data_IF_023895894664
#
_entry.id   IF_023895894664
#
_cell.length_a   1.000
_cell.length_b   1.000
_cell.length_c   1.000
_cell.angle_alpha   90.00
_cell.angle_beta   90.00
_cell.angle_gamma   90.00
#
_symmetry.space_group_name_H-M   'P 1'
#
loop_
_entity.id
_entity.type
_entity.pdbx_description
1 polymer ?
#
# COMPACT_ATOMS: atom_id res chain seq x y z
N UNK A 1 24.92 -24.14 4.83
CA UNK A 1 25.31 -22.96 4.83
C UNK A 1 25.71 -22.87 6.08
N UNK A 2 24.74 -22.89 7.03
CA UNK A 2 24.92 -22.39 8.70
C UNK A 2 26.42 -22.87 8.95
N UNK A 3 26.62 -24.19 8.85
CA UNK A 3 28.03 -25.05 9.03
C UNK A 3 29.39 -24.46 8.62
N UNK A 4 29.30 -24.08 7.18
CA UNK A 4 30.02 -23.11 6.90
C UNK A 4 30.16 -21.78 7.71
N UNK A 5 29.25 -21.17 7.62
CA UNK A 5 29.65 -19.94 8.74
C UNK A 5 30.32 -20.23 9.73
N UNK A 6 29.63 -21.30 10.56
CA UNK A 6 30.10 -21.48 12.16
C UNK A 6 31.70 -21.88 12.00
N UNK A 7 32.40 -22.89 10.67
CA UNK A 7 33.23 -23.03 10.53
C UNK A 7 34.26 -21.76 10.26
N UNK A 8 34.14 -21.10 9.48
CA UNK A 8 34.95 -19.83 9.12
C UNK A 8 34.89 -18.49 10.19
N UNK A 9 34.00 -18.38 11.55
CA UNK A 9 33.31 -17.98 12.45
C UNK A 9 35.24 -17.62 13.18
N UNK A 10 36.20 -18.63 13.56
CA UNK A 10 36.98 -18.40 13.92
C UNK A 10 38.05 -17.10 13.92
N UNK A 11 38.60 -16.13 14.26
CA UNK A 11 39.73 -15.11 14.21
C UNK A 11 38.92 -14.18 13.10
N UNK A 12 37.64 -13.79 13.17
CA UNK A 12 36.86 -12.81 12.19
C UNK A 12 35.65 -12.54 12.66
N UNK A 13 35.37 -11.07 12.49
CA UNK A 13 34.00 -10.76 12.83
C UNK A 13 32.97 -11.09 11.52
N UNK A 14 31.86 -11.62 11.80
CA UNK A 14 31.34 -11.65 10.19
C UNK A 14 29.77 -10.96 10.85
N UNK A 15 29.40 -9.89 9.66
CA UNK A 15 28.55 -8.87 9.99
C UNK A 15 26.92 -9.74 8.84
N UNK A 16 26.22 -10.39 9.31
CA UNK A 16 24.64 -10.87 8.71
C UNK A 16 23.42 -10.02 8.99
N UNK A 17 22.96 -9.65 7.87
CA UNK A 17 21.61 -8.99 7.89
C UNK A 17 20.42 -10.32 7.99
N UNK A 18 19.39 -10.42 7.84
CA UNK A 18 18.59 -11.46 7.77
C UNK A 18 17.11 -11.36 7.77
N UNK A 19 16.10 -11.46 7.59
CA UNK A 19 14.94 -11.64 7.86
C UNK A 19 14.37 -12.41 8.54
N UNK A 20 15.05 -13.83 8.93
CA UNK A 20 14.63 -15.41 9.57
C UNK A 20 15.37 -15.14 10.98
N UNK A 21 14.18 -14.61 12.23
CA UNK A 21 15.09 -14.67 13.32
C UNK A 21 15.39 -16.27 14.06
N UNK A 22 15.07 -17.18 13.78
CA UNK A 22 15.59 -18.62 13.71
C UNK A 22 17.18 -18.70 13.11
N UNK A 23 17.58 -18.05 12.31
CA UNK A 23 19.05 -17.68 11.30
C UNK A 23 19.66 -16.84 12.59
N UNK A 24 19.13 -15.70 12.95
CA UNK A 24 20.11 -14.45 13.76
C UNK A 24 20.11 -15.70 15.37
N UNK A 25 19.18 -16.64 15.74
CA UNK A 25 19.07 -16.63 16.98
C UNK A 25 20.28 -17.82 16.92
N UNK A 26 20.70 -18.65 16.09
CA UNK A 26 21.28 -19.79 15.50
C UNK A 26 22.91 -19.36 15.20
N UNK A 27 22.91 -18.18 14.34
CA UNK A 27 24.39 -17.83 13.80
C UNK A 27 24.64 -16.67 14.91
N UNK A 28 23.77 -15.80 15.76
CA UNK A 28 24.36 -14.58 16.26
C UNK A 28 24.87 -14.40 17.37
N UNK A 29 26.04 -14.08 18.04
CA UNK A 29 26.82 -13.50 19.28
C UNK A 29 25.98 -12.60 19.99
N UNK A 30 25.78 -11.95 18.99
CA UNK A 30 25.30 -10.26 19.08
C UNK A 30 24.10 -10.08 17.98
N UNK A 31 22.64 -9.82 18.37
CA UNK A 31 21.86 -9.71 17.46
C UNK A 31 21.48 -8.48 17.76
N UNK A 32 20.89 -7.47 16.48
CA UNK A 32 20.37 -5.85 16.61
C UNK A 32 19.39 -5.97 16.11
N UNK A 33 18.40 -5.26 17.04
CA UNK A 33 16.92 -5.00 16.13
C UNK A 33 16.83 -3.58 15.58
N UNK A 34 17.00 -3.15 14.16
CA UNK A 34 16.54 -1.98 13.42
C UNK A 34 14.79 -2.10 13.24
N UNK A 35 14.60 -1.01 13.29
CA UNK A 35 13.32 -0.30 13.50
C UNK A 35 13.13 1.21 13.03
N UNK A 36 12.40 1.64 12.26
CA UNK A 36 12.74 3.13 11.50
C UNK A 36 13.63 3.65 11.31
N UNK A 37 14.93 2.96 11.15
CA UNK A 37 16.30 2.93 10.87
C UNK A 37 16.90 3.81 11.59
N UNK A 38 16.49 3.27 13.20
CA UNK A 38 17.22 3.35 14.64
C UNK A 38 17.46 2.28 14.56
N UNK A 39 18.77 1.82 15.35
CA UNK A 39 18.80 0.65 15.87
C UNK A 39 18.19 0.72 17.53
N UNK A 40 17.48 -0.23 17.89
CA UNK A 40 16.48 -0.59 19.13
C UNK A 40 16.90 -0.79 19.93
N UNK A 41 17.78 -2.26 20.26
CA UNK A 41 18.02 -2.87 20.77
C UNK A 41 19.37 -4.08 20.30
N UNK A 42 20.18 -4.25 21.05
CA UNK A 42 21.39 -5.52 20.88
C UNK A 42 21.88 -6.25 22.01
N UNK A 43 22.18 -7.68 21.55
CA UNK A 43 22.23 -8.15 22.79
C UNK A 43 22.97 -9.75 22.28
N UNK A 44 22.74 -10.46 23.19
CA UNK A 44 22.69 -11.71 22.66
C UNK A 44 21.50 -12.56 22.88
N UNK A 45 20.42 -13.57 21.94
CA UNK A 45 19.50 -13.94 22.42
C UNK A 45 18.73 -14.35 23.16
N UNK A 46 19.62 -14.73 24.16
CA UNK A 46 18.94 -15.17 25.89
C UNK A 46 18.21 -13.87 25.97
N UNK A 47 19.55 -12.38 26.17
CA UNK A 47 19.46 -11.07 27.16
C UNK A 47 18.18 -10.73 26.36
N UNK A 48 17.55 -10.71 24.58
CA UNK A 48 16.69 -9.77 24.54
C UNK A 48 15.40 -10.28 24.84
N UNK A 49 15.60 -11.85 24.50
CA UNK A 49 14.11 -12.61 25.22
C UNK A 49 14.17 -12.33 26.57
N UNK A 50 14.69 -12.00 27.67
CA UNK A 50 14.80 -12.04 28.87
C UNK A 50 13.87 -10.40 29.49
N UNK A 51 14.54 -9.54 28.36
CA UNK A 51 14.62 -8.24 28.65
C UNK A 51 13.57 -7.68 28.48
N UNK A 52 13.23 -8.34 27.05
CA UNK A 52 12.28 -7.73 26.35
C UNK A 52 10.73 -7.80 25.90
N UNK A 53 11.13 -9.85 26.32
CA UNK A 53 10.04 -11.18 26.20
C UNK A 53 9.05 -10.58 27.13
N UNK A 54 7.76 -11.96 27.23
CA UNK A 54 6.48 -11.54 28.19
C UNK A 54 7.08 -12.74 29.35
N UNK A 55 8.00 -13.86 28.93
CA UNK A 55 8.10 -14.73 30.39
C UNK A 55 7.74 -16.15 29.27
N UNK A 56 7.94 -17.10 30.31
CA UNK A 56 7.61 -18.48 29.50
C UNK A 56 5.87 -18.43 29.41
N UNK A 57 5.50 -19.42 28.02
CA UNK A 57 3.84 -19.48 28.10
C UNK A 57 3.56 -20.63 28.26
N UNK A 58 2.97 -21.08 29.37
CA UNK A 58 1.72 -22.42 29.91
C UNK A 58 1.02 -22.45 29.05
N UNK A 59 0.94 -23.20 28.44
CA UNK A 59 -0.70 -23.50 28.07
C UNK A 59 -0.92 -24.56 28.31
N UNK A 60 -2.27 -24.57 28.87
CA UNK A 60 -3.01 -25.83 29.31
C UNK A 60 -4.27 -26.15 28.17
N UNK A 61 -4.34 -27.53 27.94
CA UNK A 61 -4.98 -28.16 27.29
C UNK A 61 -5.95 -28.78 28.16
N UNK A 62 -7.96 -27.93 28.01
CA UNK A 62 -8.70 -28.17 28.94
C UNK A 62 -9.65 -29.51 28.12
N UNK A 63 -10.19 -30.41 28.74
CA UNK A 63 -10.78 -31.15 28.64
C UNK A 63 -12.21 -30.87 28.22
N UNK A 64 -12.77 -31.48 26.43
CA UNK A 64 -13.74 -31.08 25.93
C UNK A 64 -14.93 -30.84 26.77
N UNK A 65 -15.50 -29.66 26.65
CA UNK A 65 -16.86 -29.24 27.50
C UNK A 65 -16.42 -28.80 29.00
N UNK A 66 -15.39 -28.65 29.33
CA UNK A 66 -14.81 -28.70 30.71
C UNK A 66 -15.26 -27.37 31.61
N UNK A 67 -15.44 -26.28 30.19
CA UNK A 67 -15.69 -24.76 29.93
C UNK A 67 -17.41 -24.70 30.14
N UNK A 68 -17.93 -25.71 29.51
CA UNK A 68 -19.07 -25.50 29.26
C UNK A 68 -20.46 -26.33 30.47
N UNK A 69 -20.01 -26.67 31.33
CA UNK A 69 -20.30 -27.80 32.64
C UNK A 69 -20.32 -28.16 33.87
N UNK A 70 -20.54 -26.83 34.66
CA UNK A 70 -20.58 -26.98 36.13
C UNK A 70 -22.06 -26.20 36.68
N UNK A 71 -23.13 -27.09 36.45
CA UNK A 71 -24.38 -26.64 37.18
C UNK A 71 -25.15 -27.97 37.06
N UNK A 72 -25.28 -28.90 38.34
CA UNK A 72 -26.01 -29.86 39.14
C UNK A 72 -25.28 -30.26 39.97
N UNK A 73 -25.92 -29.76 41.28
CA UNK A 73 -26.56 -30.42 42.26
C UNK A 73 -26.50 -29.41 43.34
N UNK A 74 -27.84 -28.93 43.58
CA UNK A 74 -28.46 -29.83 44.36
C UNK A 74 -30.24 -29.08 44.49
N UNK A 75 -30.79 -30.68 44.63
CA UNK A 75 -32.45 -30.11 44.48
C UNK A 75 -33.07 -28.92 45.16
N UNK A 76 -34.39 -28.83 44.36
CA UNK A 76 -35.69 -27.92 45.06
C UNK A 76 -35.74 -26.93 44.47
N UNK A 77 -37.18 -26.89 43.88
CA UNK A 77 -38.31 -25.64 43.46
C UNK A 77 -38.35 -25.20 41.92
N UNK A 78 -39.22 -25.45 41.80
CA UNK A 78 -39.64 -24.32 40.43
C UNK A 78 -39.92 -22.88 40.49
N UNK A 79 -40.12 -22.17 39.38
CA UNK A 79 -40.45 -20.66 39.60
C UNK A 79 -39.65 -19.22 39.78
N UNK A 80 -39.45 -19.42 38.78
CA UNK A 80 -38.72 -17.86 38.54
C UNK A 80 -38.35 -17.69 36.93
N UNK A 81 -39.82 -17.08 36.32
CA UNK A 81 -39.59 -16.53 34.68
C UNK A 81 -38.57 -15.37 34.89
N UNK A 82 -37.12 -15.34 34.31
CA UNK A 82 -36.37 -14.40 34.22
C UNK A 82 -35.51 -14.96 32.95
N UNK A 83 -35.95 -13.78 32.25
CA UNK A 83 -34.97 -12.88 30.78
C UNK A 83 -33.34 -14.00 30.19
N UNK A 84 -33.23 -14.72 29.14
CA UNK A 84 -32.13 -14.73 29.03
C UNK A 84 -31.55 -13.90 28.05
N UNK A 85 -30.55 -13.28 28.56
CA UNK A 85 -29.75 -12.53 28.18
C UNK A 85 -28.21 -12.19 28.96
N UNK A 86 -27.95 -13.34 30.22
CA UNK A 86 -26.74 -12.91 31.15
C UNK A 86 -26.48 -14.20 32.07
N UNK A 87 -26.26 -14.93 31.56
CA UNK A 87 -26.07 -16.43 31.95
C UNK A 87 -24.74 -17.23 31.25
N UNK A 88 -24.01 -16.77 30.43
CA UNK A 88 -23.28 -17.87 29.52
C UNK A 88 -21.65 -17.16 29.50
N UNK A 89 -21.27 -16.62 30.60
CA UNK A 89 -20.26 -15.74 31.04
C UNK A 89 -19.48 -15.62 32.39
N UNK A 90 -20.21 -16.26 32.93
CA UNK A 90 -19.56 -16.44 34.76
C UNK A 90 -18.93 -18.01 34.84
N UNK A 91 -19.44 -19.20 34.73
CA UNK A 91 -18.44 -20.80 34.44
C UNK A 91 -17.13 -20.57 34.70
N UNK A 92 -17.11 -19.90 32.94
CA UNK A 92 -15.84 -20.12 32.49
C UNK A 92 -14.57 -19.00 33.27
N UNK A 93 -15.31 -17.76 33.92
CA UNK A 93 -14.29 -17.10 35.07
C UNK A 93 -14.34 -17.59 36.31
N UNK A 94 -15.24 -18.93 37.17
CA UNK A 94 -14.72 -19.21 38.33
C UNK A 94 -13.09 -20.21 38.34
N UNK A 95 -13.54 -21.00 37.10
CA UNK A 95 -12.11 -22.20 36.82
C UNK A 95 -10.83 -21.88 36.30
N UNK A 96 -10.93 -20.34 35.57
CA UNK A 96 -9.52 -19.76 35.32
C UNK A 96 -9.44 -19.49 36.77
N UNK A 97 -9.95 -18.75 37.17
CA UNK A 97 -9.71 -18.02 38.73
C UNK A 97 -9.26 -19.44 39.57
N UNK A 98 -9.70 -20.50 39.35
CA UNK A 98 -9.19 -21.42 40.40
C UNK A 98 -7.50 -22.20 40.35
N UNK A 99 -7.58 -21.98 38.54
CA UNK A 99 -6.30 -22.08 38.19
C UNK A 99 -5.11 -21.06 38.42
N UNK A 100 -5.67 -19.95 38.05
CA UNK A 100 -4.94 -18.79 38.65
C UNK A 100 -4.35 -18.72 40.03
N UNK A 101 -5.17 -19.22 40.71
CA UNK A 101 -5.07 -19.06 42.28
C UNK A 101 -3.68 -19.74 42.59
N UNK A 102 -3.75 -20.99 42.00
CA UNK A 102 -3.04 -22.33 42.10
C UNK A 102 -1.69 -21.94 41.60
N UNK A 103 -1.85 -21.76 40.15
CA UNK A 103 -0.35 -20.76 39.61
C UNK A 103 0.27 -20.01 40.51
N UNK A 104 -0.40 -19.14 41.24
CA UNK A 104 -0.29 -17.95 41.24
C UNK A 104 0.79 -18.15 42.51
N UNK A 105 -0.06 -19.19 43.14
CA UNK A 105 0.68 -20.07 44.67
C UNK A 105 2.12 -19.97 44.71
N UNK A 106 2.55 -20.66 43.82
CA UNK A 106 3.59 -21.80 43.48
C UNK A 106 4.34 -20.62 42.30
N UNK A 107 3.74 -20.14 41.48
CA UNK A 107 4.87 -19.45 40.72
C UNK A 107 3.95 -17.74 40.75
N UNK A 108 4.76 -16.97 41.91
CA UNK A 108 4.23 -15.64 42.19
C UNK A 108 4.52 -14.38 40.94
N UNK A 109 4.22 -13.99 40.62
CA UNK A 109 4.01 -13.14 39.27
C UNK A 109 3.42 -13.65 38.22
N UNK A 110 2.55 -14.79 38.12
CA UNK A 110 1.89 -15.21 36.90
C UNK A 110 0.85 -14.49 36.51
N UNK A 111 0.74 -14.22 34.98
CA UNK A 111 0.12 -13.28 34.78
C UNK A 111 -1.10 -13.98 33.62
N UNK A 112 -2.75 -14.03 33.22
CA UNK A 112 -3.56 -14.35 32.50
C UNK A 112 -2.83 -13.86 31.03
N UNK A 113 -3.41 -14.27 30.27
CA UNK A 113 -3.09 -13.87 28.52
C UNK A 113 -4.33 -13.59 28.06
N UNK A 114 -4.47 -15.19 27.92
CA UNK A 114 -6.21 -15.42 26.99
C UNK A 114 -6.85 -16.66 27.04
N UNK A 115 -7.88 -16.90 27.17
CA UNK A 115 -8.61 -18.03 26.97
C UNK A 115 -9.33 -18.10 25.24
N UNK A 116 -8.67 -19.21 24.79
CA UNK A 116 -9.43 -19.07 23.54
C UNK A 116 -10.81 -20.47 23.54
N UNK A 117 -11.83 -19.98 23.73
CA UNK A 117 -13.06 -20.86 23.46
C UNK A 117 -13.21 -21.92 23.05
N UNK A 118 -12.98 -21.31 21.72
CA UNK A 118 -12.66 -22.68 20.29
C UNK A 118 -11.62 -23.92 20.27
N UNK A 119 -10.95 -23.36 20.65
CA UNK A 119 -9.61 -24.95 20.80
C UNK A 119 -9.53 -25.00 22.67
N UNK A 120 -10.40 -25.08 23.08
CA UNK A 120 -10.17 -25.46 24.76
C UNK A 120 -9.30 -25.06 25.41
N UNK A 121 -8.20 -23.98 25.23
CA UNK A 121 -7.00 -23.85 25.50
C UNK A 121 -6.78 -22.63 26.21
N UNK A 122 -6.12 -22.67 27.28
CA UNK A 122 -5.96 -21.33 28.64
C UNK A 122 -3.99 -21.09 28.52
N UNK A 123 -4.09 -19.34 28.20
CA UNK A 123 -2.39 -19.60 28.32
C UNK A 123 -2.13 -18.16 29.25
N UNK A 124 -1.29 -18.96 29.59
CA UNK A 124 -0.70 -18.23 31.05
C UNK A 124 0.65 -17.83 30.48
N UNK A 125 1.23 -16.47 31.54
CA UNK A 125 2.62 -16.03 31.81
C UNK A 125 2.85 -16.47 32.77
N UNK A 126 4.74 -16.65 32.89
CA UNK A 126 5.41 -17.33 34.19
C UNK A 126 6.33 -16.21 34.00
N UNK A 127 6.86 -15.82 34.78
CA UNK A 127 8.13 -14.43 34.99
C UNK A 127 9.49 -15.56 34.60
N UNK A 128 10.32 -14.59 33.96
CA UNK A 128 11.66 -15.29 33.87
C UNK A 128 12.19 -15.66 35.54
N UNK A 129 11.75 -14.92 36.56
CA UNK A 129 12.85 -14.95 38.01
C UNK A 129 12.59 -16.14 38.37
N UNK A 130 11.18 -16.70 37.97
CA UNK A 130 11.08 -17.90 38.78
C UNK A 130 10.86 -19.61 38.33
N UNK A 131 12.08 -19.61 37.09
CA UNK A 131 12.82 -20.73 36.61
C UNK A 131 12.94 -21.48 37.92
N UNK A 132 13.41 -21.08 39.00
CA UNK A 132 13.72 -22.47 40.25
C UNK A 132 12.70 -23.09 39.84
N UNK A 133 11.48 -22.07 40.63
CA UNK A 133 10.05 -22.83 41.12
C UNK A 133 9.70 -23.61 40.11
N UNK A 134 9.64 -23.98 38.84
CA UNK A 134 9.32 -24.67 37.84
C UNK A 134 9.52 -26.32 37.98
N UNK A 135 10.50 -26.81 38.21
CA UNK A 135 10.96 -27.76 38.97
C UNK A 135 9.97 -28.63 39.74
N UNK A 136 9.94 -28.04 40.96
CA UNK A 136 8.50 -28.36 41.52
C UNK A 136 7.22 -27.86 41.19
N UNK A 137 7.23 -26.63 40.76
CA UNK A 137 5.52 -26.35 40.30
C UNK A 137 4.91 -27.87 39.18
N UNK A 138 5.82 -28.25 38.33
CA UNK A 138 5.05 -29.06 36.97
C UNK A 138 4.60 -31.00 37.63
N UNK A 139 5.42 -31.03 38.35
CA UNK A 139 4.91 -32.37 39.51
C UNK A 139 3.81 -32.06 39.95
N UNK A 140 3.60 -30.92 40.57
CA UNK A 140 1.82 -30.77 41.47
C UNK A 140 0.78 -29.94 40.42
N UNK A 141 1.33 -29.75 39.14
CA UNK A 141 0.59 -29.63 38.21
C UNK A 141 0.05 -30.67 38.00
N UNK A 142 1.05 -31.81 37.60
CA UNK A 142 0.71 -32.88 37.28
C UNK A 142 -0.15 -34.02 38.05
N UNK A 143 -0.32 -33.81 39.40
CA UNK A 143 -0.97 -34.41 40.25
C UNK A 143 -2.62 -33.87 40.44
N UNK A 144 -2.65 -32.62 39.72
CA UNK A 144 -4.03 -32.03 40.30
C UNK A 144 -4.66 -32.06 38.39
N UNK A 145 -3.25 -32.39 37.78
CA UNK A 145 -4.43 -32.20 36.02
C UNK A 145 -6.15 -32.37 36.10
N UNK A 146 -5.90 -33.58 36.55
CA UNK A 146 -7.86 -34.49 36.81
C UNK A 146 -8.81 -33.72 37.50
N UNK A 147 -8.11 -32.83 39.00
CA UNK A 147 -9.14 -31.83 39.69
C UNK A 147 -9.48 -30.99 38.95
N UNK A 148 -8.45 -30.05 37.75
CA UNK A 148 -8.92 -28.90 37.24
C UNK A 148 -9.34 -29.47 35.77
N UNK A 149 -9.65 -30.36 35.49
CA UNK A 149 -10.19 -31.09 33.68
C UNK A 149 -9.30 -30.47 32.93
N UNK A 150 -8.16 -30.56 33.01
CA UNK A 150 -6.71 -30.61 31.97
C UNK A 150 -6.37 -31.99 31.52
N UNK A 151 -6.33 -31.59 30.39
CA UNK A 151 -5.58 -33.30 29.05
C UNK A 151 -4.17 -33.13 28.91
N UNK A 152 -3.72 -31.87 28.98
CA UNK A 152 -2.04 -31.93 28.99
C UNK A 152 -1.59 -29.81 28.84
N UNK A 153 -0.48 -30.20 29.33
CA UNK A 153 0.33 -28.59 29.15
C UNK A 153 1.07 -28.69 28.16
N UNK A 154 1.98 -27.60 27.75
CA UNK A 154 2.60 -27.42 27.00
C UNK A 154 3.35 -26.01 27.67
N UNK A 155 4.74 -25.82 27.38
CA UNK A 155 5.53 -24.58 28.06
C UNK A 155 6.45 -24.12 26.66
N UNK A 156 6.14 -23.07 26.04
CA UNK A 156 7.01 -22.46 25.03
C UNK A 156 8.09 -21.14 25.69
N UNK A 157 9.00 -21.21 24.86
CA UNK A 157 9.63 -19.67 25.27
C UNK A 157 9.11 -18.59 24.31
N UNK A 158 9.39 -17.43 25.21
CA UNK A 158 9.20 -16.52 24.12
C UNK A 158 10.52 -16.61 23.03
N UNK A 159 9.48 -16.83 21.82
CA UNK A 159 10.57 -16.23 20.31
C UNK A 159 10.79 -15.27 19.93
N UNK A 160 12.11 -14.84 19.39
CA UNK A 160 12.93 -13.64 19.10
C UNK A 160 12.12 -12.86 17.99
N UNK A 161 11.05 -13.92 16.96
CA UNK A 161 9.72 -12.75 16.75
C UNK A 161 9.15 -12.04 17.48
N UNK A 162 8.34 -12.36 18.59
CA UNK A 162 8.05 -11.87 19.51
C UNK A 162 8.32 -10.70 20.17
N UNK A 163 9.97 -11.02 20.30
CA UNK A 163 10.36 -9.98 21.00
C UNK A 163 10.83 -8.75 19.95
N UNK A 164 10.78 -8.82 18.37
CA UNK A 164 11.36 -8.47 17.41
C UNK A 164 9.50 -7.75 17.08
N UNK A 165 8.54 -7.90 16.97
CA UNK A 165 7.13 -7.56 17.27
C UNK A 165 7.12 -6.77 17.95
N UNK A 166 7.35 -6.75 19.49
CA UNK A 166 7.10 -5.91 20.29
C UNK A 166 8.08 -4.77 20.60
N UNK A 167 9.26 -5.03 20.15
CA UNK A 167 10.42 -3.76 20.35
C UNK A 167 10.02 -2.67 18.51
N UNK A 168 9.05 -3.77 18.00
CA UNK A 168 8.99 -3.06 16.45
C UNK A 168 7.36 -2.05 17.14
N UNK A 169 7.21 -1.88 17.40
CA UNK A 169 5.65 -1.39 18.18
C UNK A 169 4.34 -1.98 17.63
N UNK A 170 4.46 -2.97 16.95
CA UNK A 170 3.29 -3.93 16.83
C UNK A 170 2.71 -4.85 17.55
N UNK A 171 1.77 -4.14 18.82
CA UNK A 171 2.01 -5.55 19.62
C UNK A 171 0.87 -5.90 19.41
N UNK A 172 -0.33 -5.80 18.35
CA UNK A 172 -1.48 -6.84 18.12
C UNK A 172 -1.19 -7.90 16.96
N UNK A 173 0.26 -7.92 16.60
CA UNK A 173 0.60 -9.50 15.85
C UNK A 173 1.01 -10.00 16.46
N UNK A 174 2.07 -9.59 17.79
CA UNK A 174 2.75 -10.06 18.45
C UNK A 174 2.12 -11.68 18.99
N UNK A 175 0.54 -11.43 19.49
CA UNK A 175 -0.24 -12.25 19.97
C UNK A 175 -1.38 -13.32 19.27
N UNK A 176 -0.66 -12.71 18.00
CA UNK A 176 -1.13 -13.70 16.44
C UNK A 176 0.06 -14.94 16.40
N UNK A 177 1.20 -14.25 16.30
CA UNK A 177 2.50 -15.08 16.04
C UNK A 177 2.53 -16.27 17.07
N UNK A 178 1.92 -16.00 18.10
CA UNK A 178 2.36 -17.17 19.32
C UNK A 178 1.24 -18.20 19.37
N UNK A 179 -0.23 -17.96 18.34
CA UNK A 179 -0.65 -18.94 18.03
C UNK A 179 -0.50 -19.85 16.95
N UNK A 180 0.14 -19.26 16.09
CA UNK A 180 0.27 -19.73 14.53
C UNK A 180 1.38 -20.69 14.64
N UNK A 181 2.34 -21.28 15.65
CA UNK A 181 2.74 -22.28 16.15
C UNK A 181 2.96 -23.12 16.31
N UNK A 182 1.35 -23.77 16.25
CA UNK A 182 1.03 -24.77 17.14
C UNK A 182 0.94 -26.33 15.79
N UNK A 183 1.47 -25.87 14.54
CA UNK A 183 1.75 -26.80 13.65
C UNK A 183 2.85 -27.84 13.11
N UNK A 184 4.15 -27.59 14.10
CA UNK A 184 5.43 -28.69 13.96
C UNK A 184 6.20 -28.39 14.98
N UNK A 185 6.26 -29.54 15.61
CA UNK A 185 7.16 -29.75 16.24
C UNK A 185 6.81 -31.62 16.76
N UNK A 186 6.51 -32.63 16.31
CA UNK A 186 7.12 -33.85 16.55
C UNK A 186 8.52 -34.60 16.40
N UNK A 187 9.74 -34.02 16.85
CA UNK A 187 10.90 -34.54 17.18
C UNK A 187 12.17 -34.76 17.62
N UNK A 188 11.92 -34.91 19.22
CA UNK A 188 13.16 -35.40 19.69
C UNK A 188 14.36 -34.28 19.62
N UNK A 189 15.13 -33.69 20.47
CA UNK A 189 15.86 -32.83 21.09
C UNK A 189 16.56 -32.52 22.76
N UNK A 190 16.93 -33.56 22.99
CA UNK A 190 17.61 -33.57 24.48
C UNK A 190 18.90 -32.67 24.07
N UNK A 191 18.35 -31.55 24.69
CA UNK A 191 19.70 -30.22 25.01
C UNK A 191 20.03 -29.87 26.26
N UNK A 192 21.33 -30.61 26.67
CA UNK A 192 21.97 -30.41 27.76
C UNK A 192 21.74 -29.26 28.67
N UNK A 193 21.78 -28.74 29.48
CA UNK A 193 22.31 -27.72 30.65
C UNK A 193 23.73 -27.34 30.40
N UNK A 194 24.10 -26.77 29.60
CA UNK A 194 25.70 -26.35 29.88
C UNK A 194 25.60 -25.03 30.50
N UNK A 195 25.72 -25.05 31.65
CA UNK A 195 25.93 -23.36 32.18
C UNK A 195 27.50 -23.00 31.99
N UNK A 196 27.55 -22.14 30.90
CA UNK A 196 28.86 -21.37 30.80
C UNK A 196 28.80 -20.41 31.78
N UNK A 197 29.58 -19.90 32.44
CA UNK A 197 29.97 -18.81 33.37
C UNK A 197 30.91 -17.83 32.63
N UNK A 198 30.54 -16.52 32.96
CA UNK A 198 31.48 -15.37 32.54
C UNK A 198 31.61 -14.60 31.34
N UNK A 199 30.79 -13.78 30.62
CA UNK A 199 31.45 -12.62 29.75
C UNK A 199 31.09 -11.21 30.31
N UNK A 200 31.46 -10.60 30.51
CA UNK A 200 31.53 -8.62 30.82
C UNK A 200 30.27 -8.53 29.72
N UNK A 201 29.54 -8.32 30.74
CA UNK A 201 28.06 -7.22 30.07
C UNK A 201 28.11 -6.24 29.80
N UNK A 202 28.61 -5.70 28.57
CA UNK A 202 28.57 -4.10 28.26
C UNK A 202 27.41 -3.36 28.14
N UNK A 203 26.84 -3.16 29.02
CA UNK A 203 26.05 -2.34 29.16
C UNK A 203 25.88 -1.01 28.78
N UNK A 204 26.07 -1.05 27.26
CA UNK A 204 26.21 0.54 26.55
C UNK A 204 24.87 1.92 26.97
N UNK A 205 25.26 2.15 28.15
CA UNK A 205 24.63 3.49 28.23
C UNK A 205 24.43 4.45 27.15
N UNK A 206 23.44 4.39 27.04
CA UNK A 206 22.69 5.36 25.83
C UNK A 206 23.05 6.81 25.90
N UNK A 207 23.50 7.23 26.48
CA UNK A 207 23.84 8.58 26.67
C UNK A 207 24.84 9.69 25.88
N UNK A 208 26.51 8.87 25.30
CA UNK A 208 27.48 9.53 24.32
C UNK A 208 27.22 8.81 22.76
N UNK A 209 26.65 8.00 22.70
CA UNK A 209 26.48 7.52 21.32
C UNK A 209 25.35 8.50 20.55
N UNK A 210 24.86 9.34 21.20
CA UNK A 210 23.91 10.42 21.02
C UNK A 210 24.44 11.47 19.93
N UNK A 211 25.95 11.69 20.83
CA UNK A 211 26.80 12.42 19.71
C UNK A 211 27.38 12.29 18.65
N UNK A 212 27.61 11.28 17.66
CA UNK A 212 27.95 10.68 16.92
C UNK A 212 27.35 10.84 15.69
N UNK A 213 25.79 10.34 16.06
CA UNK A 213 24.70 10.17 14.82
C UNK A 213 23.90 11.24 15.04
N UNK A 214 24.32 12.30 15.61
CA UNK A 214 23.35 13.24 15.64
C UNK A 214 24.37 14.51 14.34
N UNK A 215 25.27 14.38 13.48
CA UNK A 215 25.11 15.03 11.98
C UNK A 215 25.12 14.06 10.76
N UNK A 216 24.13 13.05 10.68
CA UNK A 216 23.31 12.90 9.61
C UNK A 216 22.24 14.37 9.18
N UNK A 217 22.65 15.02 8.45
CA UNK A 217 21.64 16.02 8.16
C UNK A 217 20.58 14.88 7.15
N UNK A 218 19.26 15.20 7.54
CA UNK A 218 18.46 14.57 6.50
C UNK A 218 18.88 14.34 5.39
N UNK A 219 18.64 13.55 4.24
CA UNK A 219 19.00 13.59 3.02
C UNK A 219 17.91 14.97 2.46
N UNK A 220 18.16 16.18 2.05
CA UNK A 220 17.09 17.10 2.14
C UNK A 220 16.32 16.53 1.07
N UNK A 221 15.05 16.92 1.64
CA UNK A 221 13.80 16.15 0.77
C UNK A 221 13.88 16.18 -0.60
N UNK A 222 14.59 17.02 -1.55
CA UNK A 222 15.29 17.24 -2.66
C UNK A 222 15.52 16.08 -3.52
N UNK A 223 17.00 15.74 -2.79
CA UNK A 223 17.47 13.96 -3.11
C UNK A 223 16.48 13.13 -3.16
N UNK A 224 15.99 12.88 -2.45
CA UNK A 224 14.93 11.80 -2.47
C UNK A 224 13.56 12.17 -3.56
N UNK A 225 13.79 13.35 -3.86
CA UNK A 225 12.39 13.54 -4.63
C UNK A 225 13.29 13.03 -5.92
N UNK A 226 14.64 13.45 -6.45
CA UNK A 226 14.78 13.77 -7.52
C UNK A 226 15.52 11.66 -7.82
N UNK A 227 15.98 10.93 -6.77
CA UNK A 227 16.16 9.90 -6.81
C UNK A 227 14.72 8.96 -7.64
N UNK A 228 13.48 9.36 -6.88
CA UNK A 228 12.34 9.17 -7.29
C UNK A 228 11.91 9.47 -8.89
N UNK A 229 12.12 10.77 -9.24
CA UNK A 229 12.17 11.34 -10.27
C UNK A 229 12.63 10.46 -11.43
N UNK A 230 14.11 9.96 -10.79
CA UNK A 230 14.87 9.79 -12.18
C UNK A 230 14.55 8.10 -12.13
N UNK A 231 14.45 7.68 -11.10
CA UNK A 231 13.28 5.91 -11.20
C UNK A 231 12.31 5.90 -12.18
N UNK A 232 11.61 6.72 -12.04
CA UNK A 232 10.29 6.74 -12.90
C UNK A 232 10.44 6.92 -14.59
N UNK A 233 11.00 8.13 -14.31
CA UNK A 233 11.74 8.26 -15.66
C UNK A 233 12.68 7.07 -16.80
N UNK A 234 13.53 6.64 -15.61
CA UNK A 234 14.19 5.32 -16.08
C UNK A 234 13.27 3.78 -16.41
N UNK A 235 12.33 3.92 -15.33
CA UNK A 235 11.30 2.44 -15.62
C UNK A 235 10.22 2.88 -16.74
N UNK A 236 9.88 4.36 -16.88
CA UNK A 236 8.84 4.99 -18.32
C UNK A 236 10.10 4.02 -19.68
N UNK A 237 11.35 4.63 -19.67
CA UNK A 237 12.00 4.46 -21.01
C UNK A 237 12.64 2.92 -21.06
N UNK A 238 12.49 2.13 -20.08
CA UNK A 238 13.15 1.12 -19.78
C UNK A 238 12.21 -0.04 -20.80
N UNK A 239 10.75 0.14 -20.38
CA UNK A 239 10.05 -1.11 -21.01
C UNK A 239 9.57 -0.07 -22.50
N UNK A 240 9.67 -0.54 -23.52
CA UNK A 240 9.76 -0.14 -24.69
C UNK A 240 8.01 -0.28 -25.30
N UNK A 241 7.28 -1.39 -24.63
CA UNK A 241 5.98 -1.82 -24.75
C UNK A 241 5.23 -0.58 -24.03
N UNK A 242 5.72 0.29 -23.26
CA UNK A 242 4.75 1.11 -22.34
C UNK A 242 5.16 2.64 -22.82
N UNK A 243 6.79 2.91 -23.14
CA UNK A 243 7.31 4.26 -23.38
C UNK A 243 6.51 4.59 -24.42
N UNK A 244 6.52 3.72 -26.22
CA UNK A 244 6.06 3.90 -26.80
C UNK A 244 4.93 4.86 -26.99
N UNK A 245 3.51 3.56 -26.55
CA UNK A 245 2.01 4.42 -26.32
C UNK A 245 2.28 5.70 -26.11
N UNK A 246 2.92 5.56 -24.67
CA UNK A 246 2.52 7.18 -23.74
C UNK A 246 3.55 8.46 -24.70
N UNK A 247 4.95 8.13 -24.99
CA UNK A 247 5.40 8.88 -25.67
C UNK A 247 5.06 9.37 -27.13
N UNK A 248 5.25 8.49 -27.78
CA UNK A 248 4.82 8.78 -29.64
C UNK A 248 3.62 8.79 -30.36
N UNK A 249 2.89 8.11 -29.21
CA UNK A 249 1.13 8.28 -30.03
C UNK A 249 0.46 9.07 -30.08
N UNK A 250 0.21 10.58 -28.89
CA UNK A 250 -0.20 11.52 -29.49
C UNK A 250 0.99 12.10 -30.28
N UNK A 251 1.84 12.63 -30.36
CA UNK A 251 2.60 13.58 -31.57
C UNK A 251 2.20 12.51 -33.07
N UNK A 252 2.03 11.34 -33.04
CA UNK A 252 1.64 10.65 -34.31
C UNK A 252 0.03 10.81 -34.54
N UNK A 253 -1.17 10.92 -33.21
CA UNK A 253 -2.48 11.25 -33.73
C UNK A 253 -2.43 12.46 -34.35
N UNK A 254 -1.30 13.58 -33.23
CA UNK A 254 -1.50 14.94 -33.81
C UNK A 254 -0.88 15.48 -35.67
N UNK A 255 0.31 15.00 -35.60
CA UNK A 255 0.81 14.81 -36.79
C UNK A 255 -0.57 13.95 -38.21
N UNK A 256 -1.15 12.82 -37.78
CA UNK A 256 -2.27 12.76 -38.66
C UNK A 256 -3.19 13.45 -38.67
N UNK A 257 -3.81 13.88 -37.91
CA UNK A 257 -4.97 15.02 -37.37
C UNK A 257 -4.67 15.97 -38.51
N UNK A 258 -3.35 17.03 -38.41
CA UNK A 258 -2.91 18.15 -39.16
C UNK A 258 -2.71 17.71 -40.84
N UNK A 259 -2.54 16.43 -40.82
CA UNK A 259 -2.04 16.26 -42.76
C UNK A 259 -3.77 16.18 -42.92
N UNK A 260 -4.41 15.33 -42.13
CA UNK A 260 -5.97 15.30 -43.12
C UNK A 260 -6.57 16.59 -43.13
N UNK A 261 -6.46 17.35 -42.45
CA UNK A 261 -6.80 18.91 -42.02
C UNK A 261 -6.48 19.52 -43.40
N UNK A 262 -5.26 19.23 -43.69
CA UNK A 262 -4.23 20.39 -44.68
C UNK A 262 -4.91 19.45 -45.99
N UNK A 263 -5.24 18.29 -46.51
CA UNK A 263 -5.83 17.78 -47.83
C UNK A 263 -7.02 17.93 -47.62
N UNK A 264 -7.99 18.94 -46.79
CA UNK A 264 -8.85 18.90 -46.68
C UNK A 264 -10.19 18.00 -46.86
N UNK A 265 -9.63 16.40 -45.95
CA UNK A 265 -10.35 15.07 -45.76
C UNK A 265 -11.45 15.26 -45.03
N UNK A 266 -11.31 16.37 -43.95
CA UNK A 266 -12.26 16.60 -42.60
C UNK A 266 -13.51 17.49 -43.44
N UNK A 267 -12.99 18.44 -44.57
CA UNK A 267 -14.56 19.13 -45.14
C UNK A 267 -12.95 20.55 -45.60
N UNK A 268 -14.00 21.81 -45.15
CA UNK A 268 -13.46 22.93 -46.14
C UNK A 268 -12.39 23.26 -44.92
N UNK A 269 -11.17 24.19 -45.20
CA UNK A 269 -10.44 24.55 -43.80
C UNK A 269 -11.04 25.55 -43.31
N UNK A 270 -11.11 25.36 -42.36
CA UNK A 270 -11.57 26.51 -41.10
C UNK A 270 -12.94 26.52 -40.72
N UNK A 271 -13.88 25.17 -41.50
CA UNK A 271 -15.21 24.95 -40.85
C UNK A 271 -15.00 24.34 -39.75
N UNK A 272 -16.05 24.30 -38.77
CA UNK A 272 -16.34 24.38 -37.10
C UNK A 272 -16.06 22.66 -37.33
N UNK A 273 -16.64 21.79 -38.13
CA UNK A 273 -17.04 19.94 -38.44
C UNK A 273 -14.99 20.02 -38.47
N UNK A 274 -14.13 20.16 -39.27
CA UNK A 274 -12.95 20.08 -39.46
C UNK A 274 -12.44 20.20 -38.53
N UNK A 275 -12.45 21.18 -37.76
CA UNK A 275 -11.52 21.78 -36.36
C UNK A 275 -12.21 20.70 -35.38
N UNK A 276 -13.30 19.66 -35.28
CA UNK A 276 -13.74 18.93 -33.71
C UNK A 276 -13.32 17.92 -34.54
N UNK A 277 -12.97 17.51 -36.15
CA UNK A 277 -12.64 16.05 -36.14
C UNK A 277 -11.19 16.13 -35.84
N UNK A 278 -10.62 17.25 -35.52
CA UNK A 278 -9.15 17.07 -35.65
C UNK A 278 -8.80 16.95 -34.50
N UNK A 279 -9.66 17.46 -33.52
CA UNK A 279 -9.80 17.96 -31.71
C UNK A 279 -10.01 16.04 -31.09
N UNK A 280 -10.94 15.47 -31.84
CA UNK A 280 -10.91 14.38 -31.47
C UNK A 280 -10.06 13.26 -31.72
N UNK A 281 -9.27 13.50 -32.80
CA UNK A 281 -8.32 12.24 -33.37
C UNK A 281 -6.83 12.73 -32.39
N UNK A 282 -6.84 14.02 -32.33
CA UNK A 282 -5.62 14.25 -31.04
C UNK A 282 -5.94 13.78 -29.86
N UNK A 283 -6.94 14.03 -29.17
CA UNK A 283 -7.62 13.45 -28.03
C UNK A 283 -7.95 12.10 -28.02
N UNK A 284 -7.92 11.26 -29.09
CA UNK A 284 -7.83 10.18 -28.78
C UNK A 284 -6.67 9.59 -28.72
N UNK A 285 -5.41 10.06 -29.36
CA UNK A 285 -3.65 10.08 -29.03
C UNK A 285 -3.23 9.66 -27.50
N UNK A 286 -4.20 10.58 -26.66
CA UNK A 286 -3.94 10.89 -25.33
C UNK A 286 -4.84 9.41 -24.61
N UNK A 287 -5.90 8.93 -24.86
CA UNK A 287 -6.18 7.67 -23.90
C UNK A 287 -5.54 7.04 -23.74
N UNK A 288 -4.31 5.85 -24.08
CA UNK A 288 -3.44 5.26 -23.76
C UNK A 288 -2.41 6.30 -22.62
N UNK A 289 -2.04 7.20 -22.75
CA UNK A 289 -1.67 8.32 -21.52
C UNK A 289 -1.95 7.85 -20.33
N UNK A 290 -3.63 8.70 -20.42
CA UNK A 290 -3.85 8.58 -18.93
C UNK A 290 -4.95 6.74 -18.66
N UNK A 291 -4.85 5.47 -19.42
CA UNK A 291 -4.45 4.34 -19.03
C UNK A 291 -3.30 3.92 -18.19
N UNK A 292 -2.10 4.31 -18.95
CA UNK A 292 -0.56 3.85 -18.30
C UNK A 292 -0.20 4.72 -17.39
N UNK A 293 -0.54 5.99 -17.14
CA UNK A 293 -0.41 6.85 -15.83
C UNK A 293 -1.16 6.45 -14.65
N UNK A 294 -2.52 5.63 -15.12
CA UNK A 294 -3.26 5.25 -13.62
C UNK A 294 -2.87 3.60 -13.31
N UNK A 295 -2.37 3.30 -14.62
CA UNK A 295 -1.79 1.70 -14.58
C UNK A 295 -0.47 1.71 -13.36
N UNK A 296 0.32 2.52 -13.63
CA UNK A 296 1.69 2.69 -12.81
C UNK A 296 0.87 2.71 -11.50
N UNK A 297 0.19 3.29 -11.02
CA UNK A 297 -0.02 4.42 -9.47
C UNK A 297 -0.82 3.02 -8.92
N UNK A 298 -1.36 2.04 -9.56
CA UNK A 298 -2.61 0.86 -9.27
C UNK A 298 -1.58 -0.18 -8.61
N UNK A 299 -0.39 -0.51 -9.63
CA UNK A 299 0.78 -1.20 -9.63
C UNK A 299 1.67 -1.27 -8.65
N UNK A 300 2.33 0.03 -8.44
CA UNK A 300 2.87 0.30 -7.23
C UNK A 300 1.84 0.29 -5.97
N UNK A 301 0.55 0.67 -5.71
CA UNK A 301 -0.22 0.30 -4.30
C UNK A 301 -0.47 -1.20 -4.60
N UNK A 302 -0.18 -2.17 -5.28
CA UNK A 302 -0.87 -3.41 -5.08
C UNK A 302 0.99 -4.51 -4.74
N UNK A 303 1.83 -3.54 -5.60
CA UNK A 303 2.83 -4.58 -5.18
C UNK A 303 3.55 -4.06 -3.76
N UNK A 304 2.97 -3.12 -3.20
CA UNK A 304 3.09 -2.70 -2.09
C UNK A 304 4.34 -1.60 -1.49
N UNK A 305 4.79 -1.38 -2.96
CA UNK A 305 6.49 -0.81 -3.46
C UNK A 305 6.59 0.54 -2.22
N UNK A 306 5.29 1.43 -2.13
CA UNK A 306 5.81 2.65 -1.04
C UNK A 306 5.70 2.11 0.07
N UNK A 307 5.45 0.95 1.03
CA UNK A 307 5.65 0.87 2.02
C UNK A 307 6.88 0.41 2.52
N UNK A 308 7.49 -0.29 1.12
CA UNK A 308 8.84 -0.97 1.33
C UNK A 308 9.74 0.40 1.44
N UNK A 309 9.73 0.90 0.90
CA UNK A 309 10.04 2.32 0.44
C UNK A 309 10.41 3.11 1.91
N UNK A 310 9.21 3.56 2.52
CA UNK A 310 8.70 3.89 3.98
C UNK A 310 9.97 3.38 4.81
N UNK A 311 9.60 1.66 4.52
CA UNK A 311 10.97 1.02 5.90
C UNK A 311 12.32 1.32 5.64
N UNK A 312 12.49 1.22 4.20
CA UNK A 312 13.85 1.73 3.78
C UNK A 312 14.06 3.41 4.04
N UNK A 313 13.05 4.14 4.76
CA UNK A 313 13.17 5.41 5.02
C UNK A 313 13.29 6.71 3.97
N UNK A 314 12.59 6.46 2.94
CA UNK A 314 11.48 7.17 1.94
C UNK A 314 10.64 8.00 2.74
N UNK A 315 10.69 9.22 2.64
CA UNK A 315 9.15 10.05 2.89
C UNK A 315 8.26 9.88 2.17
N UNK A 316 7.21 9.56 3.00
CA UNK A 316 5.68 9.82 1.90
C UNK A 316 5.49 10.96 0.99
N UNK A 317 5.92 11.85 1.48
CA UNK A 317 5.55 13.39 0.95
C UNK A 317 6.42 13.60 -0.34
N UNK A 318 7.61 13.02 -0.06
CA UNK A 318 8.56 13.21 -1.22
C UNK A 318 8.37 11.87 -2.31
N UNK A 319 7.77 11.00 -1.89
CA UNK A 319 7.34 9.80 -3.06
C UNK A 319 6.50 10.32 -4.07
N UNK A 320 5.28 11.28 -3.33
CA UNK A 320 4.22 11.37 -4.21
C UNK A 320 4.77 12.95 -5.19
N UNK A 321 5.54 13.57 -4.79
CA UNK A 321 6.31 14.60 -5.10
C UNK A 321 6.80 14.08 -6.39
N UNK A 322 7.79 13.46 -6.11
CA UNK A 322 8.35 12.41 -7.33
C UNK A 322 8.04 11.92 -7.96
N UNK A 323 6.97 11.11 -7.86
CA UNK A 323 6.42 10.18 -8.68
C UNK A 323 5.41 11.46 -9.93
N UNK A 324 4.77 12.32 -9.28
CA UNK A 324 3.98 13.34 -9.88
C UNK A 324 4.81 14.29 -10.89
N UNK A 325 6.10 14.66 -10.41
CA UNK A 325 6.75 15.61 -11.02
C UNK A 325 7.27 14.54 -12.50
N UNK A 326 7.73 13.14 -12.11
CA UNK A 326 8.13 12.21 -13.16
C UNK A 326 6.81 12.06 -13.81
N UNK A 327 5.81 11.89 -13.90
CA UNK A 327 4.66 12.26 -14.87
C UNK A 327 4.34 12.88 -15.54
N UNK A 328 4.63 14.61 -14.73
CA UNK A 328 4.78 15.57 -15.87
C UNK A 328 5.38 15.83 -16.64
N UNK A 329 6.88 15.22 -16.31
CA UNK A 329 7.95 15.21 -17.27
C UNK A 329 7.81 14.12 -18.66
N UNK A 330 7.49 13.67 -18.46
CA UNK A 330 6.80 12.16 -19.37
C UNK A 330 6.22 12.59 -20.38
N UNK A 331 4.39 13.83 -19.47
CA UNK A 331 3.97 14.41 -20.09
C UNK A 331 4.42 15.47 -21.10
N UNK A 332 5.25 16.25 -20.97
CA UNK A 332 6.04 17.35 -21.12
C UNK A 332 6.59 16.91 -22.46
N UNK A 333 7.78 15.49 -22.63
CA UNK A 333 8.08 15.01 -23.69
C UNK A 333 6.74 14.62 -24.77
N UNK A 334 5.76 14.41 -24.62
CA UNK A 334 5.18 14.10 -25.54
C UNK A 334 3.85 15.19 -25.86
N UNK A 335 3.89 16.62 -25.46
CA UNK A 335 3.96 17.76 -25.64
C UNK A 335 4.40 18.49 -26.30
N UNK A 336 6.01 18.44 -25.79
CA UNK A 336 6.52 19.26 -26.54
C UNK A 336 6.69 18.46 -28.39
N UNK A 337 6.07 17.01 -28.53
CA UNK A 337 6.24 16.27 -29.64
C UNK A 337 4.94 17.05 -30.76
N UNK A 338 3.63 16.93 -29.93
CA UNK A 338 3.04 17.62 -30.50
C UNK A 338 3.41 19.30 -31.05
N UNK A 339 3.70 20.05 -30.45
CA UNK A 339 4.34 21.54 -30.43
C UNK A 339 5.34 21.06 -31.99
N UNK A 340 6.34 20.39 -32.02
CA UNK A 340 7.41 20.16 -33.04
C UNK A 340 6.29 19.66 -34.58
N UNK A 341 5.91 18.78 -34.06
CA UNK A 341 4.54 18.37 -35.24
C UNK A 341 3.43 19.74 -35.93
N UNK A 342 2.76 20.85 -34.97
CA UNK A 342 2.63 21.61 -35.37
C UNK A 342 3.53 22.33 -35.58
N UNK A 343 4.47 22.82 -35.65
CA UNK A 343 5.53 23.80 -36.35
C UNK A 343 5.72 23.20 -37.75
N UNK A 344 6.30 22.07 -37.47
CA UNK A 344 6.35 21.09 -39.02
C UNK A 344 5.41 21.43 -40.00
N UNK A 345 4.07 21.13 -39.37
CA UNK A 345 2.87 21.32 -40.73
C UNK A 345 2.49 22.99 -40.88
N UNK A 346 2.76 23.63 -39.90
CA UNK A 346 2.53 25.09 -40.23
C UNK A 346 3.82 25.84 -41.29
N UNK A 347 4.93 25.16 -41.14
CA UNK A 347 6.09 25.78 -41.89
C UNK A 347 6.13 25.26 -43.46
N UNK A 348 5.97 24.00 -43.72
CA UNK A 348 5.62 22.93 -44.57
C UNK A 348 4.67 24.20 -45.95
N UNK A 349 2.94 24.23 -45.57
CA UNK A 349 2.37 25.13 -46.21
C UNK A 349 2.15 26.20 -45.22
N UNK A 350 2.50 27.32 -45.84
CA UNK A 350 1.67 28.50 -45.33
C UNK A 350 0.73 28.97 -45.90
N UNK A 351 -0.57 28.67 -45.25
CA UNK A 351 -1.94 29.31 -45.43
C UNK A 351 -1.45 30.99 -45.90
N UNK A 352 -1.44 30.85 -47.62
CA UNK A 352 -1.46 32.61 -47.30
C UNK A 352 -2.87 33.36 -46.13
N UNK A 353 -2.22 34.52 -45.78
CA UNK A 353 -3.20 35.38 -44.93
C UNK A 353 -3.73 36.06 -45.89
N UNK A 354 -5.08 35.47 -46.15
CA UNK A 354 -6.22 36.10 -47.41
C UNK A 354 -6.72 37.74 -46.42
N UNK A 355 -6.93 38.46 -47.08
CA UNK A 355 -7.24 39.87 -46.22
C UNK A 355 -8.11 39.80 -45.00
N UNK A 356 -9.10 38.92 -44.85
CA UNK A 356 -9.67 38.57 -43.86
C UNK A 356 -9.46 38.88 -42.43
N UNK A 357 -9.08 39.98 -41.92
CA UNK A 357 -8.90 40.58 -40.89
C UNK A 357 -9.63 39.85 -39.73
N UNK A 358 -10.16 38.84 -40.23
CA UNK A 358 -10.96 37.74 -39.07
C UNK A 358 -10.48 36.37 -38.77
N UNK A 359 -9.74 35.63 -39.79
CA UNK A 359 -10.09 34.37 -39.76
C UNK A 359 -8.56 33.86 -38.72
N UNK A 360 -8.33 33.96 -37.38
CA UNK A 360 -7.57 34.24 -36.26
C UNK A 360 -7.60 33.07 -35.98
N UNK A 361 -8.30 32.01 -36.34
CA UNK A 361 -8.30 30.15 -35.77
C UNK A 361 -7.35 29.27 -37.01
N UNK A 362 -6.00 29.92 -37.34
CA UNK A 362 -5.10 28.82 -38.01
C UNK A 362 -4.22 28.25 -37.10
N UNK A 363 -4.12 27.11 -37.36
CA UNK A 363 -3.22 26.41 -36.94
C UNK A 363 -1.40 27.22 -36.31
N UNK A 364 -1.11 28.29 -37.81
CA UNK A 364 0.25 29.25 -37.52
C UNK A 364 -0.20 30.16 -36.54
N UNK A 365 -1.43 31.30 -36.82
CA UNK A 365 -1.34 31.91 -35.87
C UNK A 365 -1.37 31.43 -33.87
N UNK A 366 -1.72 29.95 -33.88
CA UNK A 366 -1.88 29.36 -32.91
C UNK A 366 -0.49 29.24 -31.84
N UNK A 367 0.24 28.52 -32.76
CA UNK A 367 1.52 28.22 -32.67
C UNK A 367 2.94 29.56 -32.27
N UNK A 368 2.53 30.55 -33.30
CA UNK A 368 3.01 31.96 -33.14
C UNK A 368 2.37 32.64 -32.21
N UNK A 369 1.30 32.56 -31.66
CA UNK A 369 0.59 33.62 -30.06
C UNK A 369 1.23 32.50 -28.92
N UNK A 370 1.63 31.77 -29.07
CA UNK A 370 1.79 30.67 -28.08
C UNK A 370 0.71 29.97 -27.43
N UNK A 371 -0.51 30.15 -27.80
CA UNK A 371 -1.82 29.87 -27.41
C UNK A 371 -1.95 28.08 -27.24
N UNK A 372 -1.47 27.46 -28.20
CA UNK A 372 -1.09 25.78 -28.45
C UNK A 372 -0.58 25.59 -26.79
N UNK A 373 0.91 25.74 -26.55
CA UNK A 373 2.03 25.90 -25.77
C UNK A 373 0.88 25.99 -24.12
N UNK A 374 0.05 26.75 -23.67
CA UNK A 374 -0.66 27.53 -22.45
C UNK A 374 -1.46 26.16 -22.37
N UNK A 375 -2.41 25.91 -23.61
CA UNK A 375 -3.21 24.97 -23.79
C UNK A 375 -2.99 23.76 -23.19
N UNK A 376 -1.88 23.04 -23.89
CA UNK A 376 -1.53 21.67 -23.41
C UNK A 376 -0.49 21.98 -22.36
N UNK A 377 -0.13 22.67 -21.55
CA UNK A 377 0.20 22.56 -20.23
C UNK A 377 -1.15 22.28 -19.05
N UNK A 378 -1.83 23.40 -19.34
CA UNK A 378 -3.43 22.93 -18.99
C UNK A 378 -4.23 21.58 -18.68
N UNK A 379 -3.77 21.21 -20.10
CA UNK A 379 -4.75 20.03 -20.44
C UNK A 379 -3.46 18.74 -19.20
N UNK A 380 -2.11 18.92 -19.64
CA UNK A 380 -1.59 18.28 -18.66
C UNK A 380 -1.84 17.83 -17.46
N UNK A 381 -2.17 19.38 -16.72
CA UNK A 381 -2.15 19.40 -15.71
C UNK A 381 -3.73 18.46 -15.29
N UNK A 382 -4.75 18.57 -16.11
CA UNK A 382 -6.40 18.06 -16.04
C UNK A 382 -6.09 17.09 -15.82
N UNK A 383 -5.31 15.71 -17.26
CA UNK A 383 -5.18 14.91 -17.25
C UNK A 383 -4.75 14.06 -16.45
N UNK A 384 -3.20 14.33 -15.66
CA UNK A 384 -2.85 13.73 -14.83
C UNK A 384 -3.82 13.26 -13.37
N UNK A 385 -4.07 15.29 -12.77
CA UNK A 385 -4.79 15.11 -11.63
C UNK A 385 -5.83 13.89 -11.64
N UNK A 386 -6.62 13.79 -13.11
CA UNK A 386 -8.25 12.83 -13.61
C UNK A 386 -7.39 11.59 -13.26
N UNK A 387 -6.04 11.62 -13.98
CA UNK A 387 -5.57 10.09 -13.54
C UNK A 387 -5.51 9.61 -12.85
N UNK A 388 -4.80 10.31 -11.21
CA UNK A 388 -4.15 10.05 -10.27
C UNK A 388 -6.03 9.71 -9.58
N UNK A 389 -6.91 10.65 -9.48
CA UNK A 389 -8.04 10.61 -8.85
C UNK A 389 -8.84 8.85 -9.24
N UNK A 390 -8.83 8.95 -10.84
CA UNK A 390 -9.25 7.78 -11.07
C UNK A 390 -8.87 6.29 -11.07
N UNK A 391 -7.21 6.03 -10.70
CA UNK A 391 -6.37 4.54 -10.04
C UNK A 391 -7.10 4.54 -8.66
N UNK A 392 -7.70 5.21 -7.91
CA UNK A 392 -8.43 4.99 -6.99
C UNK A 392 -9.58 4.03 -6.74
N UNK A 393 -10.31 4.08 -8.65
CA UNK A 393 -11.51 2.62 -8.33
C UNK A 393 -10.72 1.49 -8.79
N UNK A 394 -9.68 1.38 -9.24
CA UNK A 394 -8.70 0.31 -9.57
C UNK A 394 -8.49 -0.52 -8.54
N UNK A 395 -8.53 -1.86 -8.42
CA UNK A 395 -7.57 -2.87 -7.73
C UNK A 395 -6.86 -3.78 -8.57
N UNK A 396 -6.81 -3.56 -9.63
CA UNK A 396 -5.80 -4.59 -10.73
C UNK A 396 -5.19 -3.57 -11.77
N UNK A 397 -3.86 -3.82 -12.00
CA UNK A 397 -3.59 -2.87 -12.97
C UNK A 397 -3.71 -3.25 -14.62
N UNK A 398 -3.99 -4.71 -14.56
CA UNK A 398 -4.29 -4.78 -15.86
C UNK A 398 -5.76 -4.52 -16.81
N UNK A 399 -6.22 -4.08 -15.63
CA UNK A 399 -8.08 -3.77 -15.48
C UNK A 399 -8.07 -2.37 -15.57
N UNK A 400 -7.11 -1.54 -15.26
CA UNK A 400 -7.01 -0.07 -15.36
C UNK A 400 -6.93 0.53 -16.36
N UNK A 401 -5.65 -0.41 -17.72
CA UNK A 401 -5.34 -0.44 -18.92
C UNK A 401 -6.12 -0.52 -19.95
N UNK A 402 -6.99 -1.55 -19.52
CA UNK A 402 -8.01 -2.15 -20.25
C UNK A 402 -9.12 -0.47 -20.43
N UNK A 403 -9.71 -0.87 -19.20
CA UNK A 403 -10.86 0.04 -18.79
C UNK A 403 -11.01 1.90 -18.94
N UNK A 404 -9.65 2.11 -18.53
CA UNK A 404 -9.37 3.47 -18.51
C UNK A 404 -10.12 4.11 -19.96
N UNK A 405 -9.60 4.02 -21.21
CA UNK A 405 -9.91 4.76 -22.06
C UNK A 405 -11.33 4.55 -22.51
N UNK A 406 -11.93 3.25 -22.16
CA UNK A 406 -14.06 3.09 -22.56
C UNK A 406 -14.21 4.28 -21.56
N UNK A 407 -13.79 4.46 -20.19
CA UNK A 407 -14.67 5.37 -18.91
C UNK A 407 -14.30 6.68 -18.98
N UNK A 408 -13.43 6.83 -19.70
CA UNK A 408 -13.16 8.48 -20.43
C UNK A 408 -14.13 9.21 -21.68
N UNK A 409 -13.79 7.96 -22.79
CA UNK A 409 -14.94 7.88 -23.85
C UNK A 409 -16.41 7.76 -23.25
N UNK A 410 -16.85 7.13 -22.01
CA UNK A 410 -18.31 7.06 -21.93
C UNK A 410 -18.39 7.91 -20.75
N UNK A 411 -17.18 9.08 -20.11
CA UNK A 411 -17.93 10.18 -19.62
C UNK A 411 -17.98 11.75 -20.21
N UNK A 412 -17.20 11.15 -21.82
CA UNK A 412 -17.44 12.04 -22.95
C UNK A 412 -18.76 12.42 -23.56
N UNK A 413 -18.77 10.56 -23.99
CA UNK A 413 -20.76 10.21 -24.37
C UNK A 413 -21.49 10.36 -23.39
N UNK A 414 -21.63 10.15 -22.64
CA UNK A 414 -22.70 9.76 -21.51
C UNK A 414 -23.58 11.33 -21.02
N UNK A 415 -22.97 12.05 -20.66
CA UNK A 415 -23.96 13.35 -20.14
C UNK A 415 -23.86 13.90 -21.52
N UNK A 416 -23.55 14.10 -22.32
CA UNK A 416 -24.06 14.60 -23.97
C UNK A 416 -25.23 14.07 -24.45
N UNK A 417 -25.31 12.20 -24.35
CA UNK A 417 -26.13 11.56 -24.86
C UNK A 417 -27.72 11.90 -24.28
N UNK A 418 -27.55 12.10 -22.35
CA UNK A 418 -28.39 12.23 -21.40
C UNK A 418 -29.22 14.02 -21.69
N UNK A 419 -28.20 14.82 -22.18
CA UNK A 419 -28.58 16.14 -22.41
C UNK A 419 -29.57 15.93 -23.62
N UNK A 420 -29.25 15.35 -24.88
CA UNK A 420 -29.44 15.19 -26.40
C UNK A 420 -31.14 14.45 -25.68
N UNK A 421 -30.77 13.48 -25.09
CA UNK A 421 -32.40 12.94 -25.00
C UNK A 421 -33.20 13.75 -23.80
N UNK A 422 -33.05 14.65 -22.79
CA UNK A 422 -33.49 15.38 -22.52
C UNK A 422 -33.86 16.44 -23.02
N UNK A 423 -33.32 16.96 -24.12
CA UNK A 423 -33.78 17.82 -24.98
C UNK A 423 -34.82 17.09 -26.08
N UNK A 424 -35.07 16.11 -26.42
CA UNK A 424 -35.37 15.48 -27.22
C UNK A 424 -37.05 15.17 -26.91
N UNK A 425 -37.06 15.05 -24.99
CA UNK A 425 -38.19 14.76 -24.39
C UNK A 425 -39.02 15.75 -24.16
N UNK A 426 -38.42 16.95 -24.19
CA UNK A 426 -39.26 18.32 -24.12
C UNK A 426 -39.67 18.82 -24.68
N UNK A 427 -39.28 18.75 -26.03
CA UNK A 427 -40.40 18.93 -27.22
C UNK A 427 -40.65 20.13 -28.03
N UNK A 428 -41.64 21.32 -28.20
CA UNK A 428 -41.60 22.41 -28.61
C UNK A 428 -40.98 23.42 -27.52
N UNK A 429 -41.66 23.01 -25.77
CA UNK A 429 -40.97 23.52 -25.18
C UNK A 429 -40.20 23.31 -24.33
N UNK A 430 -38.96 22.74 -24.99
CA UNK A 430 -37.21 23.18 -24.85
C UNK A 430 -36.76 24.05 -25.51
N UNK A 431 -37.33 24.32 -26.66
CA UNK A 431 -36.57 25.15 -27.52
C UNK A 431 -37.01 26.94 -27.31
N UNK A 432 -38.02 26.92 -26.92
CA UNK A 432 -38.37 28.27 -26.02
C UNK A 432 -37.32 28.80 -24.74
N UNK A 433 -37.04 27.78 -24.25
CA UNK A 433 -36.36 28.05 -22.71
C UNK A 433 -35.11 28.81 -22.94
N UNK A 434 -34.40 28.07 -23.84
CA UNK A 434 -32.68 27.98 -24.00
C UNK A 434 -32.36 28.57 -25.78
N UNK A 435 -33.64 28.68 -26.17
CA UNK A 435 -33.22 29.47 -27.56
C UNK A 435 -31.94 28.22 -28.57
N UNK A 436 -31.62 27.29 -28.39
CA UNK A 436 -30.56 26.49 -28.74
C UNK A 436 -31.29 25.49 -29.72
N UNK A 437 -31.27 26.27 -31.60
CA UNK A 437 -31.32 25.16 -32.43
C UNK A 437 -31.07 23.94 -32.49
N UNK A 438 -31.38 23.02 -32.99
CA UNK A 438 -30.89 21.50 -33.51
C UNK A 438 -29.52 20.94 -33.79
N UNK A 439 -28.67 21.71 -34.88
CA UNK A 439 -27.75 22.27 -35.19
C UNK A 439 -27.11 22.40 -33.88
N UNK A 440 -27.49 23.64 -33.51
CA UNK A 440 -26.27 24.02 -31.83
C UNK A 440 -26.35 23.36 -31.01
N UNK A 441 -27.26 22.68 -31.34
CA UNK A 441 -26.82 21.11 -29.65
C UNK A 441 -25.76 20.32 -30.04
N UNK A 442 -25.50 19.77 -30.98
CA UNK A 442 -24.73 18.89 -31.91
C UNK A 442 -23.19 19.98 -31.57
N UNK A 443 -22.87 21.14 -32.00
CA UNK A 443 -22.41 21.96 -32.17
C UNK A 443 -21.98 22.16 -30.51
N UNK A 444 -22.61 22.32 -29.60
CA UNK A 444 -22.11 22.69 -28.25
C UNK A 444 -21.98 21.33 -28.01
N UNK A 445 -22.69 19.63 -27.80
CA UNK A 445 -21.94 18.89 -27.64
C UNK A 445 -20.59 18.77 -27.63
N UNK A 446 -20.23 19.03 -29.64
CA UNK A 446 -18.63 18.92 -30.05
C UNK A 446 -17.65 19.93 -28.95
N UNK A 447 -18.05 21.17 -28.49
CA UNK A 447 -18.09 22.54 -27.73
C UNK A 447 -17.34 22.14 -27.04
N UNK A 448 -18.61 21.20 -25.95
CA UNK A 448 -18.24 20.53 -24.64
C UNK A 448 -17.02 19.18 -24.69
N UNK A 449 -17.13 18.21 -25.86
CA UNK A 449 -16.15 17.22 -25.80
C UNK A 449 -14.74 18.07 -26.46
N UNK A 450 -14.91 19.25 -27.15
CA UNK A 450 -13.22 19.84 -27.38
C UNK A 450 -12.64 20.79 -26.25
N UNK A 451 -13.85 21.21 -25.22
CA UNK A 451 -12.78 22.17 -23.93
C UNK A 451 -12.64 21.05 -23.11
N UNK A 452 -13.01 19.49 -23.05
CA UNK A 452 -12.07 18.48 -22.82
C UNK A 452 -11.54 17.84 -23.45
N UNK A 453 -10.39 18.96 -24.89
CA UNK A 453 -9.63 18.06 -25.51
C UNK A 453 -8.63 19.72 -25.58
N UNK A 454 -7.27 19.36 -26.14
CA UNK A 454 -6.37 20.65 -26.39
C UNK A 454 -6.93 21.56 -27.44
N UNK A 455 -8.13 21.08 -27.99
CA UNK A 455 -8.52 21.86 -29.06
C UNK A 455 -9.94 22.59 -29.55
N UNK A 456 -10.62 22.34 -27.99
CA UNK A 456 -12.16 22.71 -28.45
C UNK A 456 -12.15 24.57 -27.67
N UNK A 457 -10.96 25.07 -27.47
CA UNK A 457 -10.87 26.33 -27.56
C UNK A 457 -10.99 26.81 -28.93
N UNK A 458 -10.20 26.19 -29.87
CA UNK A 458 -10.69 26.51 -31.45
C UNK A 458 -11.78 26.27 -31.81
N UNK A 459 -12.86 26.37 -31.20
CA UNK A 459 -14.55 26.30 -31.78
C UNK A 459 -15.05 27.45 -30.82
N UNK A 460 -14.31 28.78 -30.65
CA UNK A 460 -14.85 29.45 -30.07
C UNK A 460 -14.92 31.02 -31.33
#
# INVERSE_FOLDING_TARGET
LWDLLKAYRRGRTMLLTTHYMDEADVLGDRIGIMSRGELQCIGSSTFLKRHFGAGYKLLLTMQPGALATRHSSTAADPVAVATNKSRKTLGDQALVKSILAFITEHVPGASFLQSESSAATLSFVLPFDQVNAFSAFFPLLDADLSSFDIVGYGVTITSLEEVFLRVGGDHSLASQAAASMDGAEKASGTGSLDMDHGQEEIEVQTSDSQRFVARGEQPQMLIQIYGLWRKRLAYALHDPKRAVPMILLPPAAALAAFLCNIYGQFGTVGALEASIATALVVAAGYLPMVALISEHVVAERVSRLRNVLTVMGCDVKSYWIGTLLGDFTLYAISALGIVITALGCALGRPVPVSDDEYNTNNLTTWVNDGRLFILLALFGFQLISFSYFCSHFFNSPKFAIAFMPFFCIALLFIPTIFVGLFWYGLGPLGADLIAFSGPALFINMLRGIAVCSPQGTLCK
#
